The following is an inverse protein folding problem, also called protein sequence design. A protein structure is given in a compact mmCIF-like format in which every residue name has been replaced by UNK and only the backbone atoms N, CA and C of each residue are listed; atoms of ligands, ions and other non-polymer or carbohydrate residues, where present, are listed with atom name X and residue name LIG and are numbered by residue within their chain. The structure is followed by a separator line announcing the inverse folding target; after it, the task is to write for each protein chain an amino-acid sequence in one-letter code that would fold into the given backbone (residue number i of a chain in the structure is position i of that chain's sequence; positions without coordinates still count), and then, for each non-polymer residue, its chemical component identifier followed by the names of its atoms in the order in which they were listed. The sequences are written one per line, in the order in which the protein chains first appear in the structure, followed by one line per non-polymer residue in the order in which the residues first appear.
data_IF_175186069302
#
_entry.id   IF_175186069302
#
_cell.length_a   1.000
_cell.length_b   1.000
_cell.length_c   1.000
_cell.angle_alpha   90.00
_cell.angle_beta   90.00
_cell.angle_gamma   90.00
#
_symmetry.space_group_name_H-M   'P 1'
#
loop_
_entity.id
_entity.type
_entity.pdbx_description
1 polymer ?
#
# COMPACT_ATOMS: atom_id res chain seq x y z
N UNK A 1 -21.39 -2.01 9.80
CA UNK A 1 -20.96 -1.81 8.21
C UNK A 1 -19.69 -1.21 8.54
N UNK A 2 -18.42 -1.49 7.80
CA UNK A 2 -17.79 -0.70 7.75
C UNK A 2 -17.72 0.48 6.62
N UNK A 3 -17.13 1.35 6.73
CA UNK A 3 -17.69 2.71 6.24
C UNK A 3 -17.03 2.42 4.70
N UNK A 4 -15.97 1.92 5.11
CA UNK A 4 -14.90 1.13 3.51
C UNK A 4 -14.65 -0.17 3.56
N UNK A 5 -14.50 -0.78 2.23
CA UNK A 5 -14.72 -2.36 1.69
C UNK A 5 -13.27 -2.25 2.20
N UNK A 6 -12.39 -1.81 1.27
CA UNK A 6 -10.56 -2.25 2.00
C UNK A 6 -10.11 -0.60 2.41
N UNK A 7 -9.01 -0.57 2.91
CA UNK A 7 -8.34 0.69 2.89
C UNK A 7 -6.54 0.21 2.87
N UNK A 8 -6.19 1.23 2.32
CA UNK A 8 -4.72 1.04 2.25
C UNK A 8 -4.28 2.09 2.51
N UNK A 9 -3.23 1.75 3.02
CA UNK A 9 -1.73 2.31 3.78
C UNK A 9 -0.56 2.65 3.23
N UNK A 10 -0.08 3.71 2.59
CA UNK A 10 1.17 3.62 1.97
C UNK A 10 2.01 4.99 2.63
N UNK A 11 3.15 4.34 3.37
CA UNK A 11 3.83 4.64 3.96
C UNK A 11 5.07 5.81 3.15
N UNK A 12 4.58 7.00 3.36
CA UNK A 12 5.43 8.09 3.03
C UNK A 12 6.69 8.90 3.64
N UNK A 13 6.83 8.35 4.47
CA UNK A 13 7.85 8.48 5.34
C UNK A 13 9.43 8.94 4.90
N UNK A 14 9.31 10.07 4.83
CA UNK A 14 11.16 10.37 4.63
C UNK A 14 11.99 11.07 5.71
N UNK A 15 12.96 10.34 6.28
CA UNK A 15 14.16 10.23 7.00
C UNK A 15 14.84 11.45 6.96
N UNK A 16 15.06 12.72 7.89
CA UNK A 16 16.64 13.64 7.86
C UNK A 16 17.49 13.05 7.89
N UNK A 17 17.66 12.23 8.88
CA UNK A 17 19.05 11.34 9.72
C UNK A 17 19.96 10.53 8.90
N UNK A 18 19.11 10.33 7.61
CA UNK A 18 20.09 9.35 6.77
C UNK A 18 19.75 8.17 6.77
N UNK A 19 18.65 7.66 7.68
CA UNK A 19 18.16 6.28 8.18
C UNK A 19 16.90 5.73 6.93
N UNK A 20 17.12 4.40 6.62
CA UNK A 20 16.11 3.70 5.36
C UNK A 20 14.60 4.86 5.80
N UNK A 21 14.52 5.00 4.60
CA UNK A 21 13.20 5.27 4.52
C UNK A 21 11.79 5.14 3.52
N UNK A 22 10.97 4.80 3.54
CA UNK A 22 10.08 4.52 2.02
C UNK A 22 9.93 5.46 1.29
N UNK A 23 9.71 6.72 1.46
CA UNK A 23 10.29 7.68 0.46
C UNK A 23 11.30 7.46 -0.40
N UNK A 24 12.40 6.85 0.08
CA UNK A 24 13.84 6.76 -0.38
C UNK A 24 13.71 5.69 -2.06
N UNK A 25 12.39 4.96 -1.93
CA UNK A 25 11.68 4.20 -2.61
C UNK A 25 10.94 4.36 -3.31
N UNK A 26 10.50 5.57 -3.90
CA UNK A 26 9.57 5.74 -4.69
C UNK A 26 8.33 5.73 -4.27
N UNK A 27 7.75 5.39 -3.09
CA UNK A 27 6.58 5.04 -2.44
C UNK A 27 5.39 6.22 -2.87
N UNK A 28 6.06 7.38 -2.97
CA UNK A 28 4.81 8.55 -3.27
C UNK A 28 3.96 8.13 -4.79
N UNK A 29 5.43 7.80 -6.06
CA UNK A 29 4.71 7.43 -7.11
C UNK A 29 3.87 6.13 -7.38
N UNK A 30 3.91 5.52 -6.46
CA UNK A 30 3.04 4.10 -5.68
C UNK A 30 2.10 4.59 -5.66
N UNK A 31 1.81 5.16 -4.38
CA UNK A 31 0.43 5.92 -4.14
C UNK A 31 -0.03 6.30 -5.26
N UNK A 32 0.38 7.39 -5.48
CA UNK A 32 -0.02 8.44 -6.38
C UNK A 32 -0.79 7.23 -7.79
N UNK A 33 -0.15 6.18 -7.87
CA UNK A 33 -0.50 5.02 -8.91
C UNK A 33 -1.96 4.65 -8.58
N UNK A 34 -1.62 3.78 -7.84
CA UNK A 34 -2.58 3.60 -6.74
C UNK A 34 -4.19 4.30 -6.64
N UNK A 35 -3.84 5.26 -6.59
CA UNK A 35 -5.25 6.70 -6.03
C UNK A 35 -5.43 6.98 -7.37
N UNK A 36 -5.00 6.64 -8.47
CA UNK A 36 -5.20 6.76 -9.70
C UNK A 36 -6.04 5.68 -10.27
N UNK A 37 -5.50 4.56 -10.17
CA UNK A 37 -5.99 3.15 -10.51
C UNK A 37 -7.73 3.35 -10.47
N UNK A 38 -7.48 3.09 -8.86
CA UNK A 38 -8.92 3.24 -7.88
C UNK A 38 -9.96 4.02 -8.28
N UNK A 39 -9.68 5.66 -9.00
CA UNK A 39 -10.47 6.64 -9.43
C UNK A 39 -10.89 6.23 -10.92
N UNK A 40 -10.17 5.64 -11.12
CA UNK A 40 -10.28 5.56 -13.20
C UNK A 40 -11.27 4.32 -12.84
N UNK A 41 -11.49 2.99 -12.14
CA UNK A 41 -12.15 2.61 -12.04
C UNK A 41 -13.49 2.58 -11.24
N UNK A 42 -13.78 3.63 -10.70
CA UNK A 42 -14.71 4.00 -9.92
C UNK A 42 -14.75 3.62 -8.70
N UNK A 43 -13.44 3.37 -7.91
CA UNK A 43 -13.75 2.50 -6.96
C UNK A 43 -13.47 3.25 -5.65
N UNK A 44 -13.29 4.89 -5.89
CA UNK A 44 -13.41 5.43 -4.36
C UNK A 44 -14.46 5.72 -4.03
N UNK A 45 -14.78 5.90 -2.69
CA UNK A 45 -15.53 6.42 -1.84
C UNK A 45 -16.50 5.38 -1.17
N UNK A 46 -17.39 6.06 -0.51
CA UNK A 46 -17.94 5.11 0.77
C UNK A 46 -18.39 3.90 0.02
N UNK A 47 -18.53 2.63 1.06
CA UNK A 47 -18.48 1.00 1.21
C UNK A 47 -17.69 0.53 -0.05
N UNK A 48 -16.13 1.12 -1.07
CA UNK A 48 -15.64 0.98 -1.77
C UNK A 48 -13.77 1.02 -1.06
N UNK A 49 -13.06 1.15 -1.63
CA UNK A 49 -11.79 1.54 -1.58
C UNK A 49 -11.62 3.17 -0.85
N UNK A 50 -10.51 3.22 0.00
CA UNK A 50 -9.74 3.70 0.09
C UNK A 50 -7.91 3.98 0.12
N UNK A 51 -7.43 5.03 -0.53
CA UNK A 51 -6.01 5.17 -0.54
C UNK A 51 -5.66 5.86 0.37
N UNK A 52 -4.97 6.15 1.12
CA UNK A 52 -4.51 6.85 2.19
C UNK A 52 -3.15 6.91 2.46
N UNK A 53 -2.58 7.89 2.73
CA UNK A 53 -0.89 8.43 3.09
C UNK A 53 -0.94 7.81 4.70
N UNK A 54 0.31 7.29 5.07
CA UNK A 54 0.73 6.97 6.45
C UNK A 54 1.93 7.43 6.49
N UNK A 55 2.54 8.26 7.49
CA UNK A 55 3.85 7.72 8.26
C UNK A 55 4.44 6.44 8.27
N UNK A 56 5.54 6.91 9.16
CA UNK A 56 6.13 5.51 9.44
C UNK A 56 5.77 4.11 10.32
N UNK A 57 5.63 2.71 9.47
CA UNK A 57 4.65 1.98 9.97
C UNK A 57 5.71 0.78 10.32
N UNK A 58 6.87 1.41 10.62
CA UNK A 58 7.76 0.30 11.72
C UNK A 58 8.00 -0.98 10.93
N UNK A 59 8.17 -0.84 9.21
CA UNK A 59 8.30 -2.03 8.61
C UNK A 59 9.30 -1.62 7.47
N UNK A 60 10.49 -0.83 7.75
CA UNK A 60 11.30 -0.15 7.23
C UNK A 60 12.59 -0.50 6.06
N UNK A 61 12.75 -2.15 6.86
CA UNK A 61 13.37 -3.06 6.11
C UNK A 61 13.15 -3.65 4.95
N UNK A 62 11.54 -3.66 4.81
CA UNK A 62 10.71 -4.00 3.61
C UNK A 62 10.34 -3.01 2.69
N UNK A 63 11.10 -2.06 2.64
CA UNK A 63 10.38 -0.32 2.32
C UNK A 63 10.45 -0.79 0.25
N UNK A 64 9.66 0.36 0.29
CA UNK A 64 8.37 0.96 0.53
C UNK A 64 7.50 -0.43 0.64
N UNK A 65 6.39 0.17 2.05
CA UNK A 65 5.43 -0.50 2.45
C UNK A 65 4.11 0.27 2.59
N UNK A 66 3.17 -0.68 2.06
CA UNK A 66 1.71 -0.12 2.45
C UNK A 66 1.21 -1.49 3.27
N UNK A 67 0.16 -0.76 3.60
CA UNK A 67 -0.48 -2.24 4.04
C UNK A 67 -2.26 -2.27 4.35
N UNK A 68 -2.91 -3.33 3.54
CA UNK A 68 -4.57 -3.53 3.31
C UNK A 68 -5.25 -4.23 4.87
N UNK A 69 -6.30 -3.02 5.19
CA UNK A 69 -7.25 -3.55 6.00
C UNK A 69 -8.90 -3.90 5.61
N UNK A 70 -9.49 -4.85 5.79
CA UNK A 70 -9.21 -5.27 7.02
C UNK A 70 -8.26 -6.25 7.63
N UNK A 71 -7.98 -6.91 6.39
CA UNK A 71 -7.31 -8.26 6.49
C UNK A 71 -5.28 -8.23 6.86
N UNK A 72 -5.53 -7.11 7.01
CA UNK A 72 -3.89 -6.66 8.16
C UNK A 72 -3.11 -7.07 7.28
N UNK A 73 -3.02 -7.48 5.84
CA UNK A 73 -1.98 -7.91 4.54
C UNK A 73 -1.22 -6.68 4.30
N UNK A 74 0.38 -7.18 4.26
CA UNK A 74 1.48 -5.91 4.41
C UNK A 74 2.16 -6.61 3.01
N UNK A 75 2.37 -5.07 2.14
CA UNK A 75 2.70 -5.39 1.33
C UNK A 75 4.02 -4.66 0.88
N UNK A 76 5.25 -5.50 0.23
CA UNK A 76 6.27 -4.53 -0.75
C UNK A 76 5.78 -4.32 -2.25
N UNK A 77 6.61 -3.57 -2.69
CA UNK A 77 6.23 -3.62 -4.31
C UNK A 77 7.85 -2.87 -5.00
N UNK A 78 7.85 -2.70 -5.99
CA UNK A 78 9.12 -2.34 -6.63
C UNK A 78 8.50 -1.46 -7.90
N UNK A 79 7.87 -1.18 -8.37
CA UNK A 79 6.85 -0.53 -9.55
C UNK A 79 5.48 -0.42 -9.77
N UNK A 80 5.20 -0.05 -10.74
CA UNK A 80 3.69 0.17 -11.08
C UNK A 80 2.86 -1.15 -11.88
N UNK A 81 3.93 -2.04 -12.15
CA UNK A 81 2.94 -3.30 -12.26
C UNK A 81 2.79 -4.06 -10.85
N UNK A 82 3.73 -3.70 -9.97
CA UNK A 82 3.11 -4.41 -8.63
C UNK A 82 1.90 -3.84 -7.90
N UNK A 83 1.63 -2.65 -8.07
CA UNK A 83 0.86 -1.87 -7.66
C UNK A 83 -0.21 -1.73 -8.37
N UNK A 84 -0.36 -1.70 -9.73
CA UNK A 84 -1.85 -2.34 -10.66
C UNK A 84 -2.16 -4.37 -10.31
N UNK A 85 -1.00 -5.76 -9.59
CA UNK A 85 -1.49 -6.54 -9.35
C UNK A 85 -2.49 -6.19 -7.70
N UNK A 86 -2.16 -5.35 -6.92
CA UNK A 86 -2.21 -5.65 -5.92
C UNK A 86 -3.87 -4.48 -5.58
N UNK A 87 -4.28 -3.70 -6.73
CA UNK A 87 -5.35 -3.23 -6.90
C UNK A 87 -6.25 -4.14 -7.67
N UNK A 88 -6.05 -4.58 -8.95
CA UNK A 88 -6.74 -5.35 -9.49
C UNK A 88 -7.12 -7.06 -8.75
N UNK A 89 -5.67 -7.71 -7.98
CA UNK A 89 -6.67 -8.72 -7.19
C UNK A 89 -7.16 -8.17 -5.91
N UNK A 90 -6.25 -7.79 -4.83
CA UNK A 90 -6.31 -7.51 -3.62
C UNK A 90 -7.47 -6.50 -3.66
N UNK A 91 -7.48 -5.41 -3.73
CA UNK A 91 -7.89 -4.19 -3.80
C UNK A 91 -9.57 -4.08 -4.10
N UNK A 92 -9.87 -4.85 -5.44
CA UNK A 92 -11.25 -5.07 -6.10
C UNK A 92 -11.21 -6.38 -6.12
N UNK A 93 -10.86 -7.42 -5.73
CA UNK A 93 -11.57 -8.89 -5.41
C UNK A 93 -11.05 -9.41 -4.46
N UNK A 94 -10.52 -8.99 -3.70
CA UNK A 94 -9.85 -9.57 -2.24
C UNK A 94 -8.90 -10.88 -1.91
N UNK A 95 -8.51 -11.00 -3.23
CA UNK A 95 -7.43 -11.76 -3.81
C UNK A 95 -6.15 -11.36 -3.29
N UNK A 96 -5.45 -11.86 -2.45
CA UNK A 96 -3.93 -11.43 -1.53
C UNK A 96 -3.12 -11.41 -2.98
N UNK A 97 -2.08 -11.05 -3.21
CA UNK A 97 -0.57 -10.96 -4.15
C UNK A 97 0.09 -11.80 -3.26
N UNK A 98 0.11 -13.05 -2.89
CA UNK A 98 1.26 -13.43 -2.39
C UNK A 98 2.76 -13.07 -2.08
N UNK A 99 3.26 -12.98 -3.92
CA UNK A 99 4.70 -12.99 -4.01
C UNK A 99 4.81 -11.65 -3.47
N UNK A 100 3.93 -10.58 -3.08
CA UNK A 100 4.67 -9.58 -2.95
C UNK A 100 4.43 -9.58 -0.88
N UNK A 101 3.60 -10.35 -0.58
CA UNK A 101 3.34 -10.31 1.15
C UNK A 101 4.52 -9.78 1.63
N UNK A 102 4.78 -9.05 2.55
CA UNK A 102 5.66 -9.03 3.14
C UNK A 102 6.34 -10.04 4.38
N UNK A 103 7.23 -10.70 4.98
CA UNK A 103 7.40 -11.80 5.69
C UNK A 103 7.05 -10.97 7.03
N UNK A 104 6.57 -12.17 8.37
CA UNK A 104 6.01 -11.48 9.50
C UNK A 104 7.21 -11.05 10.32
N UNK A 105 8.51 -11.23 10.23
CA UNK A 105 9.22 -10.73 10.71
C UNK A 105 9.95 -9.60 10.01
N UNK A 106 9.87 -8.97 9.24
CA UNK A 106 10.19 -7.88 8.63
C UNK A 106 10.00 -6.59 9.25
N UNK A 107 10.97 -6.42 9.98
CA UNK A 107 11.03 -4.97 10.76
C UNK A 107 11.23 -3.36 10.32
N UNK A 108 11.87 -2.82 11.14
CA UNK A 108 12.50 -1.46 10.82
C UNK A 108 14.05 -1.77 10.72
#
# INVERSE_FOLDING_TARGET
MSYYQRHIFFCLNQRINGEASCADHAAKDGFDHCKRRIADAGESGPGKVRVNKAGCLDRCAGGPVAVVYPEGTWYTFVDKSDIDEIVDRHLLKGEVVERLVLLPDVGR
#
